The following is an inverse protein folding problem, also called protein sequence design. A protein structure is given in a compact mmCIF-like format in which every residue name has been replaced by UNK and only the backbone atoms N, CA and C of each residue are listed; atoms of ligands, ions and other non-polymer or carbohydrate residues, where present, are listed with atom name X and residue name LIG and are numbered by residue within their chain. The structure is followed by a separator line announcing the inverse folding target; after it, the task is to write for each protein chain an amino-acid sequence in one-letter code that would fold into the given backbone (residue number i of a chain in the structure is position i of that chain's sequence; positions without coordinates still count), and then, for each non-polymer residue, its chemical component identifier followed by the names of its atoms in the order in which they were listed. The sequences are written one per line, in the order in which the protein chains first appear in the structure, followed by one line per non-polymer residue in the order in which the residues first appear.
data_IF_663961084880
#
_entry.id   IF_663961084880
#
_cell.length_a   1.000
_cell.length_b   1.000
_cell.length_c   1.000
_cell.angle_alpha   90.00
_cell.angle_beta   90.00
_cell.angle_gamma   90.00
#
_symmetry.space_group_name_H-M   'P 1'
#
loop_
_entity.id
_entity.type
_entity.pdbx_description
1 polymer ?
#
# COMPACT_ATOMS: atom_id res chain seq x y z
N UNK A 1 20.54 -9.64 3.39
CA UNK A 1 19.17 -10.38 4.01
C UNK A 1 19.06 -11.81 4.58
N UNK A 2 18.35 -11.81 5.51
CA UNK A 2 18.21 -12.85 6.58
C UNK A 2 17.25 -14.22 5.44
N UNK A 3 16.16 -13.68 5.02
CA UNK A 3 15.40 -14.95 4.44
C UNK A 3 14.54 -14.74 2.93
N UNK A 4 14.04 -15.56 2.16
CA UNK A 4 12.95 -15.44 1.14
C UNK A 4 14.00 -15.26 0.29
N UNK A 5 12.58 -14.77 -1.02
CA UNK A 5 13.27 -14.16 -2.30
C UNK A 5 13.30 -12.50 -2.30
N UNK A 6 14.20 -11.85 -3.30
CA UNK A 6 14.38 -10.93 -3.67
C UNK A 6 14.20 -10.39 -5.00
N UNK A 7 13.27 -9.95 -5.50
CA UNK A 7 13.91 -9.46 -6.94
C UNK A 7 14.15 -7.95 -6.80
N UNK A 8 15.41 -7.56 -7.26
CA UNK A 8 15.87 -6.43 -7.60
C UNK A 8 16.28 -5.63 -9.04
N UNK A 9 15.61 -4.51 -9.19
CA UNK A 9 15.79 -4.18 -10.94
C UNK A 9 16.53 -2.93 -11.36
N UNK A 10 18.12 -3.15 -11.66
CA UNK A 10 18.91 -2.16 -11.46
C UNK A 10 18.39 -1.16 -12.64
N UNK A 11 19.10 0.04 -12.42
CA UNK A 11 18.89 1.23 -13.55
C UNK A 11 19.45 1.03 -15.14
N UNK A 12 20.21 0.10 -14.80
CA UNK A 12 21.03 -0.43 -16.24
C UNK A 12 19.74 -1.71 -16.65
N UNK A 13 18.74 -2.08 -16.43
CA UNK A 13 17.59 -2.50 -17.14
C UNK A 13 17.79 -4.65 -16.44
N UNK A 14 19.26 -4.26 -15.70
CA UNK A 14 19.60 -6.14 -15.19
C UNK A 14 18.29 -5.94 -14.43
N UNK A 15 17.62 -7.27 -14.08
CA UNK A 15 16.45 -7.99 -12.94
C UNK A 15 17.74 -8.78 -12.11
N UNK A 16 18.20 -8.84 -10.88
CA UNK A 16 18.38 -10.04 -10.39
C UNK A 16 17.55 -10.43 -9.22
N UNK A 17 17.59 -12.07 -8.82
CA UNK A 17 16.90 -12.64 -8.17
C UNK A 17 17.70 -13.09 -7.49
N UNK A 18 17.55 -12.37 -5.59
CA UNK A 18 18.46 -12.99 -4.64
C UNK A 18 17.69 -13.94 -3.93
N UNK A 19 18.05 -15.11 -3.70
CA UNK A 19 17.70 -15.74 -2.34
C UNK A 19 18.70 -15.60 -1.30
N UNK A 20 17.96 -15.27 0.00
CA UNK A 20 18.04 -15.58 0.91
C UNK A 20 18.61 -17.00 2.08
N UNK A 21 19.37 -16.76 3.01
CA UNK A 21 20.68 -16.04 3.72
C UNK A 21 21.17 -15.12 2.75
N UNK A 22 21.42 -13.62 2.02
CA UNK A 22 22.64 -13.54 1.33
C UNK A 22 23.08 -12.13 1.95
N UNK A 23 24.06 -11.65 1.75
CA UNK A 23 25.15 -10.26 1.74
C UNK A 23 25.40 -9.88 0.54
N UNK A 24 24.99 -8.84 -0.06
CA UNK A 24 25.83 -8.11 -1.09
C UNK A 24 25.32 -6.60 -1.36
N UNK A 25 26.31 -6.26 -2.17
CA UNK A 25 26.19 -4.07 -2.00
C UNK A 25 26.03 -4.19 -3.52
N UNK A 26 25.29 -3.49 -4.04
CA UNK A 26 25.22 -2.68 -5.59
C UNK A 26 26.03 -1.62 -4.94
N UNK A 27 27.11 -1.53 -6.03
CA UNK A 27 28.06 -0.71 -6.21
C UNK A 27 27.67 0.19 -7.24
N UNK A 28 27.02 0.13 -8.72
CA UNK A 28 26.79 0.76 -9.68
C UNK A 28 25.77 0.21 -10.24
N UNK A 29 25.10 0.66 -11.82
CA UNK A 29 24.02 0.59 -12.14
C UNK A 29 24.35 -1.07 -13.31
N UNK A 30 25.24 -1.26 -13.12
CA UNK A 30 26.69 -2.05 -13.45
C UNK A 30 27.39 -3.35 -13.28
N UNK A 31 27.07 -3.39 -11.95
CA UNK A 31 27.66 -4.07 -10.93
C UNK A 31 27.67 -4.31 -9.35
N UNK A 32 27.41 -5.31 -9.13
CA UNK A 32 27.15 -6.08 -7.73
C UNK A 32 28.19 -7.07 -7.10
N UNK A 33 28.18 -6.70 -5.56
CA UNK A 33 29.50 -7.55 -5.02
C UNK A 33 28.06 -8.41 -4.37
N UNK A 34 28.97 -9.70 -4.58
CA UNK A 34 28.39 -11.00 -3.39
C UNK A 34 29.24 -11.63 -2.62
N UNK A 35 29.03 -11.22 -1.18
CA UNK A 35 29.65 -11.81 0.01
C UNK A 35 29.43 -13.26 0.02
N UNK A 36 27.78 -13.60 0.42
CA UNK A 36 27.16 -14.24 0.43
C UNK A 36 25.82 -14.66 -0.52
N UNK A 37 25.11 -16.36 -0.52
CA UNK A 37 24.04 -16.25 -0.96
C UNK A 37 23.89 -16.93 -2.57
N UNK A 38 22.91 -16.71 -2.99
CA UNK A 38 22.51 -16.90 -4.62
C UNK A 38 22.01 -15.57 -5.33
N UNK A 39 22.60 -15.71 -6.43
CA UNK A 39 21.75 -14.50 -7.35
C UNK A 39 21.66 -15.12 -8.42
N UNK A 40 20.62 -15.23 -9.15
CA UNK A 40 20.39 -14.84 -10.63
C UNK A 40 20.35 -14.03 -11.47
N UNK A 41 21.01 -13.83 -12.39
CA UNK A 41 20.95 -12.33 -13.12
C UNK A 41 20.59 -12.71 -14.56
N UNK A 42 19.65 -11.67 -15.23
CA UNK A 42 19.31 -11.77 -16.32
C UNK A 42 19.54 -10.10 -17.01
N UNK A 43 20.02 -10.23 -17.70
CA UNK A 43 21.08 -9.15 -18.15
C UNK A 43 20.37 -8.89 -19.75
N UNK A 44 19.92 -7.91 -19.94
CA UNK A 44 19.22 -7.27 -21.45
C UNK A 44 20.22 -6.79 -22.16
N UNK A 45 20.12 -6.99 -23.21
CA UNK A 45 21.10 -6.18 -24.44
C UNK A 45 21.92 -4.67 -23.98
N UNK A 46 20.84 -3.81 -23.70
CA UNK A 46 21.50 -2.24 -23.24
C UNK A 46 22.63 -2.21 -22.25
N UNK A 47 22.60 -3.60 -21.37
CA UNK A 47 23.14 -3.49 -19.96
C UNK A 47 24.78 -5.15 -20.21
N UNK A 48 24.70 -5.07 -21.85
CA UNK A 48 26.02 -6.01 -21.68
C UNK A 48 27.38 -5.46 -21.32
N UNK A 49 27.89 -6.39 -20.23
CA UNK A 49 29.13 -6.29 -19.21
C UNK A 49 28.96 -5.85 -18.10
N UNK A 50 27.67 -6.16 -17.69
CA UNK A 50 27.05 -5.85 -16.33
C UNK A 50 28.05 -7.21 -15.53
N UNK A 51 28.26 -6.75 -14.33
CA UNK A 51 29.30 -7.80 -13.42
C UNK A 51 28.73 -8.04 -11.75
N UNK A 52 29.01 -9.20 -11.84
CA UNK A 52 29.25 -9.66 -10.73
C UNK A 52 30.36 -10.24 -9.89
N UNK A 53 30.78 -9.36 -8.74
CA UNK A 53 32.19 -9.52 -8.22
C UNK A 53 32.37 -10.48 -7.15
N UNK A 54 32.46 -11.49 -6.63
CA UNK A 54 32.98 -12.30 -5.54
C UNK A 54 33.94 -12.14 -5.15
N UNK A 55 34.90 -12.96 -3.53
CA UNK A 55 36.04 -12.87 -3.20
C UNK A 55 36.83 -14.02 -3.83
N UNK A 56 36.72 -14.43 -4.86
CA UNK A 56 37.38 -15.72 -5.35
C UNK A 56 37.37 -14.57 -7.33
N UNK A 57 36.72 -14.13 -7.62
CA UNK A 57 36.53 -13.73 -8.94
C UNK A 57 35.69 -12.46 -9.45
N UNK A 58 35.62 -12.65 -10.99
CA UNK A 58 34.84 -11.54 -11.22
C UNK A 58 33.79 -12.32 -12.85
N UNK A 59 32.42 -12.27 -12.61
CA UNK A 59 32.01 -12.88 -13.46
C UNK A 59 31.68 -10.98 -14.30
N UNK A 60 31.85 -11.25 -15.75
CA UNK A 60 31.11 -10.11 -16.52
C UNK A 60 30.36 -11.12 -17.80
N UNK A 61 29.14 -10.23 -17.75
CA UNK A 61 28.20 -10.77 -18.81
C UNK A 61 28.59 -10.47 -20.21
N UNK A 62 27.97 -11.04 -21.36
CA UNK A 62 28.47 -10.78 -22.30
C UNK A 62 26.97 -11.07 -23.62
N UNK A 63 25.65 -10.64 -22.67
CA UNK A 63 24.51 -10.74 -22.54
C UNK A 63 23.59 -11.93 -22.65
N UNK A 64 23.66 -12.34 -21.05
CA UNK A 64 22.52 -13.34 -20.94
C UNK A 64 21.83 -13.18 -19.73
N UNK A 65 21.32 -14.97 -19.31
CA UNK A 65 20.69 -15.24 -18.12
C UNK A 65 21.71 -16.30 -17.32
N UNK A 66 22.66 -15.64 -16.23
CA UNK A 66 23.35 -16.17 -15.15
C UNK A 66 23.07 -16.51 -13.94
N UNK A 67 23.59 -17.12 -12.79
CA UNK A 67 23.33 -17.07 -11.26
C UNK A 67 25.61 -17.22 -11.20
N UNK A 68 25.21 -16.64 -9.50
CA UNK A 68 26.37 -16.91 -9.23
C UNK A 68 25.82 -17.98 -7.54
N UNK A 69 26.54 -18.37 -7.19
CA UNK A 69 26.37 -19.17 -5.76
C UNK A 69 27.95 -19.35 -4.80
N UNK A 70 27.41 -17.95 -3.93
CA UNK A 70 28.57 -18.30 -2.80
C UNK A 70 28.32 -18.54 -1.73
N UNK A 71 29.00 -19.23 -1.29
CA UNK A 71 29.03 -20.06 0.21
C UNK A 71 30.24 -20.38 0.24
N UNK A 72 30.34 -20.51 1.76
CA UNK A 72 31.39 -20.69 2.84
C UNK A 72 33.36 -20.75 2.06
N UNK A 73 33.56 -19.45 1.21
CA UNK A 73 34.77 -19.21 0.67
C UNK A 73 34.82 -20.12 -0.88
N UNK A 74 33.67 -20.26 -1.26
CA UNK A 74 33.24 -20.66 -2.82
C UNK A 74 32.60 -19.73 -3.60
N UNK A 75 32.77 -19.70 -4.69
CA UNK A 75 31.91 -19.38 -5.61
C UNK A 75 31.77 -20.13 -6.78
N UNK A 76 30.67 -20.54 -7.02
CA UNK A 76 29.79 -20.96 -8.31
C UNK A 76 29.03 -20.39 -9.32
N UNK A 77 29.72 -20.55 -10.41
CA UNK A 77 29.01 -19.82 -11.75
C UNK A 77 28.09 -20.83 -12.62
N UNK A 78 27.19 -20.46 -12.91
CA UNK A 78 26.12 -20.91 -13.40
C UNK A 78 25.65 -20.06 -14.60
N UNK A 79 25.70 -20.54 -16.18
CA UNK A 79 25.04 -19.37 -17.18
C UNK A 79 23.83 -20.41 -17.74
N UNK A 80 22.99 -19.60 -17.70
CA UNK A 80 21.64 -20.43 -17.69
C UNK A 80 21.40 -20.13 -19.43
N UNK A 81 21.57 -19.33 -19.99
CA UNK A 81 21.08 -19.00 -21.47
C UNK A 81 22.87 -18.36 -21.92
N UNK A 82 23.17 -17.77 -23.30
CA UNK A 82 24.21 -17.31 -23.51
C UNK A 82 25.48 -17.74 -23.31
N UNK A 83 26.21 -16.65 -23.11
CA UNK A 83 27.71 -16.60 -22.47
C UNK A 83 28.37 -15.87 -21.40
N UNK A 84 29.26 -15.76 -20.79
CA UNK A 84 29.59 -14.48 -19.35
C UNK A 84 31.07 -15.17 -19.79
N UNK A 85 32.29 -14.29 -19.10
CA UNK A 85 33.32 -14.26 -18.86
C UNK A 85 33.79 -14.35 -17.32
N UNK A 86 34.25 -15.53 -17.33
CA UNK A 86 34.60 -16.06 -15.76
C UNK A 86 36.47 -15.08 -15.17
N UNK A 87 36.75 -14.12 -14.74
CA UNK A 87 37.35 -14.20 -14.24
C UNK A 87 38.04 -14.26 -12.80
N UNK A 88 38.54 -15.21 -12.83
CA UNK A 88 39.16 -16.09 -11.63
C UNK A 88 40.41 -15.28 -11.20
N UNK A 89 40.28 -14.16 -9.39
CA UNK A 89 41.26 -14.05 -9.06
C UNK A 89 42.53 -15.03 -8.71
N UNK A 90 43.54 -14.01 -9.76
CA UNK A 90 44.77 -14.82 -9.78
C UNK A 90 44.98 -15.82 -10.72
N UNK A 91 44.18 -15.57 -11.43
CA UNK A 91 43.82 -16.93 -12.58
C UNK A 91 44.00 -16.36 -14.21
N UNK A 92 43.50 -17.33 -15.17
CA UNK A 92 43.08 -16.54 -16.52
C UNK A 92 41.77 -16.61 -16.65
N UNK A 93 41.25 -15.59 -17.43
CA UNK A 93 39.82 -15.62 -17.78
C UNK A 93 39.35 -16.30 -18.63
N UNK A 94 38.35 -16.99 -18.65
CA UNK A 94 37.93 -18.38 -19.19
C UNK A 94 35.93 -17.94 -20.05
N UNK A 95 35.88 -18.45 -20.72
CA UNK A 95 34.44 -18.66 -21.31
C UNK A 95 33.50 -19.59 -20.86
N UNK A 96 32.33 -19.02 -20.53
CA UNK A 96 31.66 -20.16 -20.14
C UNK A 96 30.55 -19.87 -20.47
N UNK A 97 29.78 -20.90 -21.28
CA UNK A 97 29.00 -20.79 -22.08
C UNK A 97 27.51 -21.67 -21.22
N UNK A 98 26.04 -21.31 -22.27
CA UNK A 98 24.81 -21.85 -21.68
C UNK A 98 24.65 -23.40 -21.18
N UNK A 99 24.53 -23.67 -20.26
CA UNK A 99 24.54 -24.93 -19.69
C UNK A 99 25.34 -25.55 -18.63
N UNK A 100 26.49 -24.51 -18.68
CA UNK A 100 27.79 -24.90 -18.20
C UNK A 100 27.87 -24.13 -16.84
N UNK A 101 28.70 -24.71 -15.68
CA UNK A 101 29.15 -24.29 -14.84
C UNK A 101 30.61 -24.31 -14.54
N UNK A 102 31.21 -23.25 -13.66
CA UNK A 102 32.53 -23.58 -12.73
C UNK A 102 32.63 -23.03 -11.50
N UNK A 103 33.32 -23.69 -10.88
CA UNK A 103 33.62 -23.72 -9.29
C UNK A 103 34.59 -22.90 -9.31
N UNK A 104 35.62 -21.83 -7.95
CA UNK A 104 36.39 -21.99 -7.74
C UNK A 104 36.43 -21.84 -5.91
N UNK A 105 37.04 -22.29 -5.25
CA UNK A 105 37.48 -21.89 -4.04
C UNK A 105 38.45 -20.72 -3.36
N UNK A 106 38.24 -19.81 -2.36
CA UNK A 106 39.09 -19.17 -1.77
C UNK A 106 40.77 -19.36 -1.88
N UNK A 107 40.86 -20.97 -1.74
CA UNK A 107 42.52 -21.07 -1.75
C UNK A 107 42.37 -21.45 -3.35
N UNK A 108 41.88 -21.17 -4.57
CA UNK A 108 42.31 -20.71 -5.63
C UNK A 108 42.30 -21.82 -6.77
N UNK A 109 41.83 -23.21 -6.16
CA UNK A 109 41.46 -24.47 -6.55
C UNK A 109 40.38 -24.19 -7.24
N UNK A 110 39.95 -25.11 -8.51
CA UNK A 110 38.41 -25.81 -9.22
C UNK A 110 37.92 -26.38 -8.70
N UNK A 111 37.04 -26.05 -8.27
CA UNK A 111 35.67 -26.96 -7.64
C UNK A 111 34.67 -27.37 -8.67
N UNK A 112 33.94 -28.52 -8.25
CA UNK A 112 32.85 -29.42 -9.20
C UNK A 112 31.42 -28.35 -9.01
N UNK A 113 30.79 -27.70 -9.79
CA UNK A 113 29.85 -26.89 -9.78
C UNK A 113 28.57 -27.89 -10.25
N UNK A 114 27.79 -28.73 -9.03
CA UNK A 114 26.36 -29.30 -9.54
C UNK A 114 25.66 -28.87 -10.24
N UNK A 115 25.06 -28.71 -10.83
CA UNK A 115 24.10 -28.65 -11.61
C UNK A 115 22.60 -28.50 -9.69
N UNK A 116 22.48 -26.70 -9.72
CA UNK A 116 21.67 -26.43 -9.01
C UNK A 116 20.55 -25.39 -9.64
N UNK A 117 19.50 -25.55 -9.20
CA UNK A 117 18.12 -24.90 -9.91
C UNK A 117 18.07 -23.62 -8.92
N UNK A 118 18.14 -22.28 -10.16
CA UNK A 118 17.87 -21.01 -9.25
C UNK A 118 16.34 -20.32 -9.37
N UNK A 119 15.71 -20.19 -8.66
CA UNK A 119 14.35 -19.17 -8.89
C UNK A 119 14.95 -18.44 -9.91
N UNK A 120 13.66 -18.27 -10.75
CA UNK A 120 13.64 -17.43 -11.75
C UNK A 120 12.48 -16.39 -11.71
N UNK A 121 13.05 -15.43 -12.36
CA UNK A 121 11.94 -13.88 -12.22
C UNK A 121 10.33 -14.46 -12.73
N UNK A 122 10.28 -15.12 -13.95
CA UNK A 122 8.49 -15.73 -13.59
C UNK A 122 8.11 -16.82 -12.79
N UNK A 123 9.29 -17.85 -12.15
CA UNK A 123 8.81 -18.24 -10.77
C UNK A 123 8.12 -17.65 -9.92
N UNK A 124 9.54 -16.05 -9.47
CA UNK A 124 9.02 -15.65 -8.21
C UNK A 124 7.74 -15.01 -8.45
N UNK A 125 7.47 -14.70 -9.86
CA UNK A 125 6.02 -13.85 -10.25
C UNK A 125 5.12 -15.02 -9.80
N UNK A 126 5.44 -16.12 -9.81
CA UNK A 126 4.12 -17.20 -10.03
C UNK A 126 4.05 -17.45 -8.27
N UNK A 127 5.32 -17.55 -7.53
CA UNK A 127 5.13 -17.71 -6.42
C UNK A 127 4.32 -16.79 -5.41
N UNK A 128 4.91 -15.26 -5.63
CA UNK A 128 4.44 -13.99 -5.38
C UNK A 128 3.13 -14.15 -5.59
N UNK A 129 2.32 -14.27 -7.04
CA UNK A 129 0.80 -14.75 -7.51
C UNK A 129 0.14 -15.80 -6.50
N UNK A 130 0.70 -17.03 -6.37
CA UNK A 130 0.08 -17.72 -5.46
C UNK A 130 -0.01 -17.38 -3.98
N UNK A 131 1.28 -17.10 -3.33
CA UNK A 131 0.76 -16.16 -1.99
C UNK A 131 -0.20 -15.38 -1.89
N UNK A 132 -0.40 -14.12 -2.63
CA UNK A 132 -1.55 -12.78 -2.90
C UNK A 132 -2.70 -13.69 -2.85
N UNK A 133 -3.19 -14.78 -3.78
CA UNK A 133 -4.28 -15.66 -3.89
C UNK A 133 -4.84 -16.13 -3.06
N UNK A 134 -3.38 -16.63 -2.22
CA UNK A 134 -4.34 -17.44 -1.10
C UNK A 134 -4.49 -16.67 0.30
N UNK A 135 -3.70 -15.27 0.34
CA UNK A 135 -3.91 -14.44 1.49
C UNK A 135 -5.37 -13.72 0.67
N UNK A 136 -5.75 -13.41 -0.50
CA UNK A 136 -7.06 -12.99 -1.00
C UNK A 136 -8.15 -13.99 -0.25
N UNK A 137 -7.87 -15.34 -0.94
CA UNK A 137 -9.04 -16.34 -0.28
C UNK A 137 -8.80 -16.00 1.24
N UNK A 138 -8.10 -16.38 2.23
CA UNK A 138 -8.00 -15.94 3.98
C UNK A 138 -8.94 -14.83 4.05
N UNK A 139 -8.54 -13.51 3.76
CA UNK A 139 -9.24 -12.34 3.72
C UNK A 139 -10.61 -12.08 3.08
N UNK A 140 -11.30 -12.88 2.43
CA UNK A 140 -12.89 -12.85 1.59
C UNK A 140 -13.57 -13.59 2.62
N UNK A 141 -12.88 -14.71 3.25
CA UNK A 141 -13.22 -15.85 4.44
C UNK A 141 -13.86 -14.68 5.87
N UNK A 142 -12.87 -14.45 5.97
CA UNK A 142 -12.51 -13.27 7.31
C UNK A 142 -13.03 -11.71 7.29
N UNK A 143 -13.98 -11.56 6.00
CA UNK A 143 -14.35 -10.24 5.84
C UNK A 143 -15.80 -10.43 6.47
N UNK A 144 -16.11 -12.08 5.89
CA UNK A 144 -17.60 -12.00 6.22
C UNK A 144 -18.01 -11.99 7.99
N UNK A 145 -17.03 -12.41 8.64
CA UNK A 145 -17.00 -11.95 10.46
C UNK A 145 -17.44 -10.16 10.68
N UNK A 146 -16.85 -9.12 10.01
CA UNK A 146 -16.88 -8.43 9.99
C UNK A 146 -18.23 -7.52 9.36
N UNK A 147 -18.83 -8.13 8.33
CA UNK A 147 -20.37 -8.37 7.84
C UNK A 147 -21.57 -8.36 8.64
N UNK A 148 -20.96 -9.65 9.61
CA UNK A 148 -22.14 -9.31 10.63
C UNK A 148 -22.14 -8.96 12.02
N UNK A 149 -20.60 -8.16 12.06
CA UNK A 149 -20.69 -7.42 13.58
C UNK A 149 -22.09 -6.48 13.58
N UNK A 150 -22.59 -5.91 14.74
CA UNK A 150 -23.88 -5.05 14.55
C UNK A 150 -23.38 -4.05 15.02
N UNK A 151 -22.46 -3.44 15.09
CA UNK A 151 -22.07 -2.44 14.95
C UNK A 151 -21.56 -1.24 13.62
N UNK A 152 -21.12 -2.57 13.28
CA UNK A 152 -21.29 -1.99 11.41
C UNK A 152 -22.27 -1.63 10.52
N UNK A 153 -21.76 -0.01 10.31
CA UNK A 153 -23.14 0.76 9.65
C UNK A 153 -23.28 0.62 8.32
N UNK A 154 -21.57 0.69 7.70
CA UNK A 154 -21.45 0.38 6.31
C UNK A 154 -20.41 -0.61 6.14
N UNK A 155 -20.16 -1.04 4.75
CA UNK A 155 -19.27 -2.00 4.58
C UNK A 155 -19.43 -2.00 2.37
N UNK A 156 -18.04 -1.12 2.42
CA UNK A 156 -18.31 -1.35 1.08
C UNK A 156 -16.90 -1.79 0.29
N UNK A 157 -16.75 -3.09 -0.26
CA UNK A 157 -15.82 -3.78 -0.89
C UNK A 157 -16.14 -3.61 -2.32
N UNK A 158 -14.98 -3.11 -2.88
CA UNK A 158 -15.53 -2.52 -4.71
C UNK A 158 -14.94 -3.85 -5.23
N UNK A 159 -15.96 -4.17 -6.13
CA UNK A 159 -15.78 -5.54 -6.93
C UNK A 159 -16.15 -5.04 -8.78
N UNK A 160 -15.47 -5.98 -9.65
CA UNK A 160 -15.15 -5.34 -10.41
C UNK A 160 -16.64 -4.92 -11.52
N UNK A 161 -17.62 -5.42 -11.28
CA UNK A 161 -18.82 -5.24 -11.73
C UNK A 161 -19.66 -3.92 -10.75
N UNK A 162 -19.03 -3.57 -9.98
CA UNK A 162 -20.04 -2.34 -9.22
C UNK A 162 -19.66 -1.14 -9.88
N UNK A 163 -18.42 -0.86 -10.54
CA UNK A 163 -18.28 0.16 -11.09
C UNK A 163 -18.71 0.48 -12.36
N UNK A 164 -18.98 -0.33 -13.07
CA UNK A 164 -19.64 -0.50 -14.41
C UNK A 164 -20.97 -0.17 -14.32
N UNK A 165 -21.68 -0.95 -12.81
CA UNK A 165 -22.67 -0.74 -12.18
C UNK A 165 -23.35 0.42 -11.84
N UNK A 166 -22.18 1.54 -12.01
CA UNK A 166 -22.43 2.84 -10.97
C UNK A 166 -23.31 2.16 -9.72
N UNK A 167 -22.87 1.32 -8.86
CA UNK A 167 -23.44 1.08 -7.27
C UNK A 167 -22.49 -0.31 -6.66
N UNK A 168 -21.99 0.80 -5.66
CA UNK A 168 -21.15 -0.67 -4.60
C UNK A 168 -22.44 -0.89 -3.35
N UNK A 169 -22.97 -2.67 -3.05
CA UNK A 169 -23.21 -3.08 -2.49
C UNK A 169 -22.94 -2.37 -1.06
N UNK A 170 -23.86 -2.30 -0.25
CA UNK A 170 -24.08 -2.20 1.32
C UNK A 170 -23.25 -3.33 1.58
N UNK A 171 -22.17 -4.23 2.32
CA UNK A 171 -22.24 -5.72 2.48
C UNK A 171 -22.66 -5.60 3.93
N UNK A 172 -22.44 -4.36 4.75
CA UNK A 172 -23.23 -4.98 6.36
C UNK A 172 -24.03 -5.25 6.79
N UNK A 173 -24.18 -6.27 7.37
CA UNK A 173 -25.25 -7.55 7.81
C UNK A 173 -26.74 -6.94 7.95
N UNK A 174 -26.40 -5.84 9.15
CA UNK A 174 -27.29 -5.11 9.72
C UNK A 174 -27.55 -3.73 9.52
N UNK A 175 -26.50 -3.06 8.41
CA UNK A 175 -26.09 -1.99 8.40
C UNK A 175 -27.16 -1.12 7.61
N UNK A 176 -27.85 -0.03 8.42
CA UNK A 176 -29.01 0.89 7.45
C UNK A 176 -29.00 1.96 6.74
N UNK A 177 -27.22 1.98 6.33
CA UNK A 177 -26.77 2.62 5.19
C UNK A 177 -27.37 2.14 3.91
N UNK A 178 -26.82 3.25 3.11
CA UNK A 178 -27.83 2.83 1.80
C UNK A 178 -26.46 1.92 0.87
N UNK A 179 -26.59 1.13 0.14
CA UNK A 179 -25.73 1.05 -1.38
C UNK A 179 -25.16 2.76 -1.66
N UNK A 180 -24.09 2.58 -2.29
CA UNK A 180 -23.15 3.26 -2.51
C UNK A 180 -23.33 4.25 -4.14
N UNK A 181 -23.71 4.97 -4.66
CA UNK A 181 -23.80 5.49 -6.04
C UNK A 181 -22.68 6.05 -6.76
N UNK A 182 -22.10 5.48 -7.77
CA UNK A 182 -20.83 5.82 -8.16
C UNK A 182 -20.99 6.77 -9.12
N UNK A 183 -20.27 7.76 -8.85
CA UNK A 183 -20.28 9.18 -9.99
C UNK A 183 -18.99 9.64 -10.55
N UNK A 184 -18.87 9.20 -11.89
CA UNK A 184 -17.79 9.91 -12.75
C UNK A 184 -16.18 9.24 -12.46
N UNK A 185 -16.66 8.05 -11.82
CA UNK A 185 -14.99 7.59 -11.14
C UNK A 185 -14.92 6.61 -12.10
N UNK A 186 -13.70 6.01 -11.90
CA UNK A 186 -13.61 5.27 -13.14
C UNK A 186 -12.48 3.80 -12.12
N UNK A 187 -12.79 2.89 -13.03
CA UNK A 187 -12.13 1.08 -12.13
C UNK A 187 -10.56 1.25 -12.28
N UNK A 188 -10.13 0.78 -11.67
CA UNK A 188 -8.60 0.46 -11.31
C UNK A 188 -8.35 -1.00 -10.58
N UNK A 189 -6.86 -1.21 -10.39
CA UNK A 189 -6.46 -2.51 -9.73
C UNK A 189 -6.77 -1.87 -8.44
N UNK A 190 -7.15 -2.90 -7.52
CA UNK A 190 -6.27 -3.23 -6.26
C UNK A 190 -5.91 -3.33 -5.34
N UNK A 191 -5.64 -3.47 -4.25
CA UNK A 191 -4.48 -3.98 -3.46
C UNK A 191 -3.94 -4.98 -3.42
N UNK A 192 -4.98 -6.14 -4.12
CA UNK A 192 -4.79 -7.46 -4.30
C UNK A 192 -4.07 -7.67 -5.90
N UNK A 193 -4.26 -6.57 -6.47
CA UNK A 193 -3.87 -6.31 -7.90
C UNK A 193 -4.46 -6.91 -8.79
N UNK A 194 -5.73 -7.17 -8.07
CA UNK A 194 -7.26 -7.58 -9.36
C UNK A 194 -7.84 -6.38 -9.84
N UNK A 195 -7.60 -6.68 -11.14
CA UNK A 195 -8.20 -5.78 -12.48
C UNK A 195 -9.74 -5.33 -11.88
N UNK A 196 -9.76 -3.91 -11.82
CA UNK A 196 -10.66 -3.33 -11.22
C UNK A 196 -11.44 -3.62 -10.03
N UNK A 197 -10.81 -4.16 -9.24
CA UNK A 197 -11.44 -4.35 -8.04
C UNK A 197 -11.22 -3.01 -6.65
N UNK A 198 -11.05 -1.40 -7.65
CA UNK A 198 -10.81 -0.49 -6.88
C UNK A 198 -11.75 0.51 -7.87
N UNK A 199 -11.67 1.52 -7.24
CA UNK A 199 -12.09 3.05 -7.75
C UNK A 199 -11.23 3.69 -7.87
N UNK A 200 -10.91 4.58 -8.94
CA UNK A 200 -9.98 5.44 -9.49
C UNK A 200 -10.87 6.66 -8.78
N UNK A 201 -10.23 7.58 -8.02
CA UNK A 201 -11.05 9.15 -8.25
C UNK A 201 -9.82 10.34 -8.28
N UNK A 202 -9.17 10.04 -9.56
CA UNK A 202 -8.53 10.98 -9.98
C UNK A 202 -9.12 11.85 -11.26
N UNK A 203 -10.38 11.24 -11.73
CA UNK A 203 -10.93 12.25 -12.36
C UNK A 203 -12.01 13.45 -11.79
N UNK A 204 -12.04 14.76 -11.68
CA UNK A 204 -12.24 15.51 -11.14
C UNK A 204 -14.18 15.27 -11.35
N UNK A 205 -14.97 15.58 -10.03
CA UNK A 205 -16.08 15.31 -9.86
C UNK A 205 -16.28 13.84 -9.62
N UNK A 206 -15.45 12.93 -9.48
CA UNK A 206 -15.84 11.68 -9.46
C UNK A 206 -16.05 11.51 -7.78
N UNK A 207 -16.88 10.28 -7.38
CA UNK A 207 -17.55 10.45 -6.10
C UNK A 207 -17.89 9.21 -5.86
N UNK A 208 -18.27 8.28 -4.47
CA UNK A 208 -19.48 7.62 -3.83
C UNK A 208 -20.37 8.52 -3.36
N UNK A 209 -21.61 8.46 -3.27
CA UNK A 209 -22.65 8.95 -2.38
C UNK A 209 -23.29 7.85 -1.82
N UNK A 210 -23.41 8.02 -0.17
CA UNK A 210 -24.20 7.20 0.37
C UNK A 210 -24.93 8.14 1.26
N UNK A 211 -26.05 7.18 1.56
CA UNK A 211 -26.78 7.93 3.18
C UNK A 211 -26.84 6.92 4.14
N UNK A 212 -26.33 7.89 5.13
CA UNK A 212 -26.02 6.74 6.72
C UNK A 212 -26.95 7.54 7.71
N UNK A 213 -28.22 6.55 8.04
CA UNK A 213 -29.01 7.26 8.57
C UNK A 213 -28.61 6.87 10.58
N UNK A 214 -29.54 7.68 11.31
CA UNK A 214 -29.03 7.37 12.44
C UNK A 214 -28.68 8.33 13.34
N UNK A 215 -28.27 7.74 14.69
CA UNK A 215 -27.53 9.00 15.90
C UNK A 215 -26.54 7.68 16.33
N UNK A 216 -25.54 8.55 16.59
CA UNK A 216 -23.93 7.34 16.76
C UNK A 216 -23.01 8.46 17.65
N UNK A 217 -23.10 7.20 19.18
CA UNK A 217 -21.86 8.03 20.36
C UNK A 217 -20.80 8.02 19.56
N UNK A 218 -20.39 6.69 19.37
CA UNK A 218 -18.92 6.64 18.55
C UNK A 218 -19.18 6.28 17.35
N UNK A 219 -18.36 6.82 16.99
CA UNK A 219 -17.47 6.20 15.08
C UNK A 219 -15.91 5.78 15.01
N UNK A 220 -15.89 4.99 14.41
CA UNK A 220 -15.00 4.45 13.63
C UNK A 220 -14.68 4.26 12.26
N UNK A 221 -13.99 4.99 11.53
CA UNK A 221 -14.39 5.37 10.00
C UNK A 221 -12.80 4.77 9.52
N UNK A 222 -12.70 3.45 8.58
CA UNK A 222 -11.48 2.90 7.94
C UNK A 222 -11.60 2.27 6.48
N UNK A 223 -10.42 3.04 5.98
CA UNK A 223 -10.40 2.11 4.04
C UNK A 223 -9.11 2.31 4.49
N UNK A 224 -9.06 1.36 3.00
CA UNK A 224 -7.64 1.08 2.07
C UNK A 224 -7.80 2.00 0.44
N UNK A 225 -6.65 2.67 1.19
CA UNK A 225 -6.54 3.98 0.11
C UNK A 225 -5.18 3.91 -0.65
N UNK A 226 -5.11 4.33 -1.89
CA UNK A 226 -4.35 4.63 -2.76
C UNK A 226 -3.95 5.79 -3.06
N UNK A 227 -2.41 6.23 -2.95
CA UNK A 227 -2.66 8.17 -3.07
C UNK A 227 -1.65 8.18 -3.79
N UNK A 228 -1.58 9.24 -4.79
CA UNK A 228 -0.93 8.98 -6.18
C UNK A 228 -0.10 10.33 -5.63
N UNK A 229 -1.11 11.56 -5.11
CA UNK A 229 -0.37 12.65 -5.08
C UNK A 229 -1.53 13.82 -3.95
N UNK A 230 -0.83 14.50 -3.12
CA UNK A 230 -1.98 15.49 -2.18
C UNK A 230 -2.05 16.66 -3.15
N UNK A 231 -1.97 16.96 -4.21
CA UNK A 231 -2.31 18.36 -4.82
C UNK A 231 -3.52 19.03 -4.49
N UNK A 232 -4.04 18.99 -3.41
CA UNK A 232 -5.52 19.78 -2.95
C UNK A 232 -4.99 19.66 -1.60
N UNK A 233 -5.25 21.22 -1.07
CA UNK A 233 -5.11 21.69 0.34
C UNK A 233 -5.77 20.69 1.64
N UNK A 234 -7.24 20.25 0.67
CA UNK A 234 -8.34 18.95 1.17
C UNK A 234 -8.26 18.08 0.14
N UNK A 235 -7.83 16.81 0.60
CA UNK A 235 -7.92 15.72 0.11
C UNK A 235 -8.87 14.75 0.84
N UNK A 236 -10.36 14.41 0.49
CA UNK A 236 -11.54 13.89 1.12
C UNK A 236 -11.35 12.15 0.93
N UNK A 237 -11.98 12.18 2.18
CA UNK A 237 -11.75 10.62 2.15
C UNK A 237 -12.93 10.24 2.32
N UNK A 238 -13.67 10.83 3.60
CA UNK A 238 -15.51 10.57 3.45
C UNK A 238 -15.58 12.17 4.29
N UNK A 239 -16.98 12.57 3.79
CA UNK A 239 -17.42 14.05 3.98
C UNK A 239 -18.69 13.71 4.01
N UNK A 240 -19.82 14.54 4.90
CA UNK A 240 -21.10 14.72 5.04
C UNK A 240 -21.27 15.49 4.12
N UNK A 241 -22.48 15.86 3.31
CA UNK A 241 -22.85 17.00 2.54
C UNK A 241 -23.24 18.40 3.13
N UNK A 242 -23.67 18.14 4.38
CA UNK A 242 -24.16 19.08 5.10
C UNK A 242 -23.10 20.30 5.82
N UNK A 243 -23.38 21.05 6.36
CA UNK A 243 -22.42 21.26 7.65
C UNK A 243 -23.36 21.84 9.05
N UNK A 244 -24.24 21.01 9.28
CA UNK A 244 -24.93 20.58 10.56
C UNK A 244 -24.35 20.14 11.44
N UNK A 245 -24.77 20.36 13.06
CA UNK A 245 -24.34 19.90 14.28
C UNK A 245 -24.16 18.13 14.64
N UNK A 246 -23.23 17.93 14.91
CA UNK A 246 -22.82 16.29 14.86
C UNK A 246 -21.99 15.72 13.11
N UNK A 247 -22.23 16.50 12.36
CA UNK A 247 -21.60 16.07 11.15
C UNK A 247 -20.09 15.88 10.97
N UNK A 248 -19.39 14.69 10.56
CA UNK A 248 -17.63 14.40 10.87
C UNK A 248 -17.00 14.31 9.63
N UNK A 249 -16.23 15.41 9.66
CA UNK A 249 -15.31 15.51 8.28
C UNK A 249 -14.18 14.82 8.27
N UNK A 250 -13.50 13.70 7.35
CA UNK A 250 -11.83 12.71 7.36
C UNK A 250 -11.96 13.55 5.79
N UNK A 251 -10.72 13.56 6.16
CA UNK A 251 -9.89 13.79 4.84
C UNK A 251 -8.29 14.03 5.31
N UNK A 252 -7.28 14.47 3.95
CA UNK A 252 -6.29 14.87 4.49
C UNK A 252 -5.47 15.78 3.75
N UNK A 253 -4.55 16.56 4.31
CA UNK A 253 -4.04 17.61 4.23
C UNK A 253 -2.80 17.38 3.10
N UNK A 254 -2.85 19.01 2.32
CA UNK A 254 -1.80 18.88 1.42
C UNK A 254 0.16 18.56 1.87
N UNK A 255 -0.12 18.43 3.51
CA UNK A 255 1.33 18.31 4.44
C UNK A 255 1.59 16.75 4.44
N UNK A 256 0.50 15.95 4.13
CA UNK A 256 0.24 14.74 4.55
C UNK A 256 -0.34 14.29 5.79
N UNK A 257 -1.11 15.25 6.41
CA UNK A 257 -1.43 15.29 7.89
C UNK A 257 -2.83 14.51 8.11
N UNK A 258 -3.36 13.84 8.44
CA UNK A 258 -4.93 13.22 8.68
C UNK A 258 -5.89 14.56 9.27
N UNK A 259 -6.65 14.32 8.85
CA UNK A 259 -7.51 15.63 8.83
C UNK A 259 -8.91 14.90 9.86
N UNK A 260 -9.21 15.01 11.41
CA UNK A 260 -10.76 14.67 11.50
C UNK A 260 -11.44 15.74 12.33
N UNK A 261 -12.48 15.88 12.09
CA UNK A 261 -13.74 16.98 12.83
C UNK A 261 -14.90 16.34 13.01
N UNK A 262 -15.45 16.98 14.19
CA UNK A 262 -16.91 16.34 13.88
C UNK A 262 -17.55 17.98 14.40
N UNK A 263 -18.39 18.61 13.86
CA UNK A 263 -19.33 19.55 14.29
C UNK A 263 -19.60 20.09 15.61
N UNK A 264 -19.37 20.75 16.40
CA UNK A 264 -20.05 20.89 17.63
C UNK A 264 -20.98 21.99 17.68
N UNK A 265 -21.09 23.23 17.19
CA UNK A 265 -22.14 23.95 17.05
C UNK A 265 -22.05 24.48 15.37
N UNK A 266 -23.24 25.41 15.35
CA UNK A 266 -23.57 25.87 14.56
C UNK A 266 -23.59 28.03 14.61
N UNK A 267 -23.52 28.36 15.69
CA UNK A 267 -23.56 29.86 16.01
C UNK A 267 -22.46 29.32 17.24
N UNK A 268 -21.31 30.37 16.89
CA UNK A 268 -19.91 30.50 17.80
C UNK A 268 -19.17 31.92 17.47
N UNK A 269 -18.57 32.59 18.21
CA UNK A 269 -18.07 33.70 17.93
C UNK A 269 -16.53 34.24 17.77
N UNK A 270 -15.93 33.86 16.43
CA UNK A 270 -15.03 33.85 15.70
C UNK A 270 -14.00 34.91 16.87
N UNK A 271 -14.29 36.19 17.56
CA UNK A 271 -13.66 36.85 18.20
C UNK A 271 -13.21 37.01 19.73
N UNK A 272 -13.62 35.67 19.78
CA UNK A 272 -13.45 35.15 21.19
C UNK A 272 -12.49 33.35 20.89
N UNK A 273 -12.24 33.38 19.73
CA UNK A 273 -11.84 32.33 19.51
C UNK A 273 -12.33 30.90 19.48
N UNK A 274 -13.92 30.92 19.45
CA UNK A 274 -14.65 29.97 19.25
C UNK A 274 -14.51 29.45 18.13
N UNK A 275 -14.91 27.89 18.20
CA UNK A 275 -14.71 27.62 16.31
C UNK A 275 -16.36 26.39 15.99
N UNK A 276 -16.75 26.02 15.11
CA UNK A 276 -17.56 25.42 14.98
C UNK A 276 -17.04 23.81 15.24
N UNK A 277 -16.22 23.83 15.28
CA UNK A 277 -15.30 22.19 15.54
C UNK A 277 -13.52 22.56 16.41
N UNK A 278 -13.62 21.58 16.50
CA UNK A 278 -11.95 21.07 17.01
C UNK A 278 -11.49 20.24 15.87
N UNK A 279 -10.27 20.39 15.39
CA UNK A 279 -9.94 19.53 14.23
C UNK A 279 -8.95 18.59 14.66
N UNK A 280 -8.92 17.42 14.91
CA UNK A 280 -8.04 16.64 15.17
C UNK A 280 -6.83 16.11 14.44
N UNK A 281 -5.62 16.28 14.47
CA UNK A 281 -4.49 16.47 13.22
C UNK A 281 -3.63 15.78 13.83
N UNK A 282 -3.33 14.17 12.75
CA UNK A 282 -1.75 13.53 12.68
C UNK A 282 -0.93 14.16 12.55
N UNK A 283 0.29 13.46 13.17
CA UNK A 283 1.69 14.23 12.29
C UNK A 283 1.26 13.96 11.10
N UNK A 284 2.18 14.19 10.19
CA UNK A 284 2.47 13.99 8.85
C UNK A 284 2.58 12.46 8.28
N UNK A 285 1.87 11.65 7.62
CA UNK A 285 2.06 10.51 7.50
C UNK A 285 2.58 10.20 6.42
N UNK A 286 2.48 11.16 4.75
CA UNK A 286 2.30 10.54 3.71
C UNK A 286 3.28 11.57 3.27
N UNK A 287 4.38 10.45 2.40
CA UNK A 287 4.74 11.96 1.77
C UNK A 287 5.37 11.20 -0.07
N UNK A 288 6.19 11.67 -0.53
CA UNK A 288 6.52 11.45 -2.16
C UNK A 288 6.71 9.83 -2.29
N UNK A 289 7.48 9.34 -1.14
CA UNK A 289 8.13 7.59 -1.77
C UNK A 289 7.03 6.96 -1.18
N UNK A 290 5.81 7.00 -0.68
CA UNK A 290 4.56 6.59 -0.46
C UNK A 290 3.76 6.48 -1.75
N UNK A 291 3.86 7.59 -2.93
CA UNK A 291 3.01 7.68 -3.51
C UNK A 291 2.61 6.18 -4.25
N UNK A 292 1.41 5.59 -4.92
CA UNK A 292 1.08 4.90 -5.71
C UNK A 292 1.09 3.58 -4.55
N UNK A 293 1.33 3.70 -2.99
CA UNK A 293 1.35 2.40 -2.38
C UNK A 293 -0.25 2.76 -1.78
N UNK A 294 -0.45 1.21 -1.55
CA UNK A 294 -2.06 0.99 -0.64
C UNK A 294 -1.32 1.61 0.58
N UNK A 295 -2.28 2.09 1.66
CA UNK A 295 -2.36 2.21 2.77
C UNK A 295 -4.15 1.61 3.69
N UNK A 296 -3.75 1.09 4.44
CA UNK A 296 -5.20 1.65 5.40
C UNK A 296 -5.02 2.27 6.28
N UNK A 297 -5.90 3.25 6.44
CA UNK A 297 -5.95 4.59 7.14
C UNK A 297 -7.17 4.62 7.88
N UNK A 298 -7.34 4.67 9.48
CA UNK A 298 -8.33 4.64 10.45
C UNK A 298 -8.78 5.97 11.33
N UNK A 299 -9.66 5.93 11.87
CA UNK A 299 -9.78 7.21 12.91
C UNK A 299 -11.03 6.76 13.38
N UNK A 300 -10.80 6.70 15.05
CA UNK A 300 -11.64 6.54 16.14
C UNK A 300 -12.14 7.52 16.86
N UNK A 301 -12.94 8.07 16.94
CA UNK A 301 -13.97 8.74 17.55
C UNK A 301 -14.38 8.33 18.68
N UNK A 302 -14.14 8.45 20.38
CA UNK A 302 -14.50 8.01 21.38
C UNK A 302 -14.80 9.50 22.16
N UNK A 303 -16.04 9.69 22.39
CA UNK A 303 -16.65 10.25 23.62
C UNK A 303 -16.58 10.04 24.78
N UNK A 304 -16.65 8.47 24.97
CA UNK A 304 -16.43 7.56 26.39
C UNK A 304 -15.41 7.77 27.04
N UNK A 305 -14.10 7.53 26.11
CA UNK A 305 -12.50 7.25 26.53
C UNK A 305 -12.33 8.99 26.63
N UNK A 306 -13.06 9.73 25.84
CA UNK A 306 -13.16 11.25 25.67
C UNK A 306 -11.37 11.59 25.07
N UNK A 307 -11.50 10.56 23.81
CA UNK A 307 -10.17 10.71 23.01
C UNK A 307 -10.45 10.34 21.34
N UNK A 308 -9.59 10.72 20.45
CA UNK A 308 -9.52 10.70 19.14
C UNK A 308 -8.14 9.87 19.09
N UNK A 309 -8.32 9.07 18.02
CA UNK A 309 -7.15 8.06 17.43
C UNK A 309 -7.57 7.84 16.17
N UNK A 310 -5.61 8.10 15.67
CA UNK A 310 -5.63 8.07 14.08
C UNK A 310 -4.64 6.93 14.10
N UNK A 311 -5.29 5.93 12.84
CA UNK A 311 -4.25 4.77 12.69
C UNK A 311 -3.83 4.60 11.26
N UNK A 312 -2.58 4.11 10.83
CA UNK A 312 -2.02 4.00 9.61
C UNK A 312 -1.28 2.76 9.88
N UNK A 313 -1.52 1.65 8.97
CA UNK A 313 -1.72 0.00 8.58
C UNK A 313 -1.38 -0.73 10.01
N UNK A 314 -2.60 -0.32 10.48
CA UNK A 314 -2.88 -1.37 11.96
C UNK A 314 -2.49 -0.23 13.47
N UNK A 315 -1.59 0.47 12.98
CA UNK A 315 -0.63 1.53 14.44
C UNK A 315 -0.80 2.64 14.74
N UNK A 316 -0.91 2.65 15.91
CA UNK A 316 -1.39 4.19 16.85
C UNK A 316 -0.62 4.96 15.87
N UNK A 317 -1.09 6.01 14.82
CA UNK A 317 0.09 7.24 14.58
C UNK A 317 -0.24 8.51 14.93
N UNK A 318 -1.70 8.62 16.23
CA UNK A 318 -1.51 9.77 17.14
C UNK A 318 -3.08 9.04 17.83
N UNK A 319 -3.03 9.77 19.73
CA UNK A 319 -4.10 10.05 20.11
C UNK A 319 -4.40 11.52 21.00
N UNK A 320 -5.38 12.21 20.53
CA UNK A 320 -5.78 13.11 21.34
C UNK A 320 -6.55 12.99 21.97
N UNK A 321 -6.87 14.06 23.23
CA UNK A 321 -7.76 13.83 23.97
C UNK A 321 -8.59 15.13 23.74
N UNK A 322 -10.40 14.88 23.34
CA UNK A 322 -11.37 15.68 22.88
C UNK A 322 -11.20 16.58 24.26
N UNK A 323 -11.12 18.09 23.63
CA UNK A 323 -11.34 18.85 24.59
C UNK A 323 -12.94 18.99 25.09
N UNK A 324 -13.57 19.04 26.42
CA UNK A 324 -14.64 19.08 27.31
C UNK A 324 -15.50 19.89 26.16
N UNK A 325 -15.26 21.07 25.60
CA UNK A 325 -16.63 21.91 24.92
C UNK A 325 -16.49 21.64 23.56
N UNK A 326 -15.22 21.23 22.84
CA UNK A 326 -15.67 19.96 22.08
C UNK A 326 -16.27 18.33 21.56
N UNK A 327 -16.58 17.98 22.75
CA UNK A 327 -17.31 17.42 23.19
C UNK A 327 -18.55 17.01 22.35
N UNK A 328 -18.65 16.29 21.02
CA UNK A 328 -20.16 15.86 20.53
C UNK A 328 -20.53 14.28 20.92
N UNK A 329 -21.53 14.49 21.06
CA UNK A 329 -22.50 13.02 22.06
C UNK A 329 -22.95 12.35 20.88
N UNK A 330 -23.77 13.49 19.81
CA UNK A 330 -24.41 13.08 19.12
C UNK A 330 -23.91 12.72 17.64
N UNK A 331 -23.29 12.26 16.83
CA UNK A 331 -22.64 11.94 15.44
C UNK A 331 -23.82 12.00 14.76
N UNK A 332 -24.03 12.30 13.69
CA UNK A 332 -25.09 12.41 12.53
C UNK A 332 -24.54 12.77 11.42
N UNK A 333 -24.71 11.38 10.26
CA UNK A 333 -23.81 11.37 8.77
C UNK A 333 -24.98 11.73 7.80
N UNK A 334 -26.48 11.49 7.68
CA UNK A 334 -26.94 11.38 6.90
C UNK A 334 -26.11 11.23 5.49
N UNK A 335 -26.68 12.48 4.26
CA UNK A 335 -26.09 12.08 3.25
C UNK A 335 -24.83 12.78 3.19
N UNK A 336 -23.68 11.86 2.54
CA UNK A 336 -21.98 11.83 2.84
C UNK A 336 -21.51 11.43 0.92
N UNK A 337 -20.39 11.89 1.10
CA UNK A 337 -19.82 11.78 -0.12
C UNK A 337 -18.05 10.83 -0.12
N UNK A 338 -17.79 9.75 -0.13
CA UNK A 338 -16.70 8.83 -0.66
C UNK A 338 -15.63 10.15 -1.40
N UNK A 339 -14.47 10.16 -0.78
CA UNK A 339 -13.34 10.68 -2.14
C UNK A 339 -13.19 11.53 -2.98
N UNK A 340 -14.08 12.40 -2.65
CA UNK A 340 -14.05 14.47 -2.74
C UNK A 340 -15.68 14.70 -2.63
N UNK A 341 -15.75 16.22 -2.48
CA UNK A 341 -16.67 16.79 -1.64
C UNK A 341 -16.82 18.32 -2.59
N UNK A 342 -18.42 18.76 -2.19
CA UNK A 342 -18.40 19.70 -3.03
C UNK A 342 -19.15 20.02 -4.39
N UNK A 343 -19.98 20.73 -4.88
CA UNK A 343 -20.46 21.39 -6.00
C UNK A 343 -19.06 22.52 -6.17
N UNK A 344 -18.89 21.95 -7.57
CA UNK A 344 -17.91 22.92 -8.44
C UNK A 344 -18.07 24.27 -8.49
N UNK A 345 -18.39 24.92 -7.50
CA UNK A 345 -19.21 25.96 -7.21
C UNK A 345 -17.62 27.48 -7.34
N UNK A 346 -17.89 28.14 -8.67
CA UNK A 346 -17.35 29.00 -9.52
C UNK A 346 -16.59 29.97 -8.54
N UNK A 347 -16.92 30.35 -7.76
CA UNK A 347 -16.49 31.29 -6.67
C UNK A 347 -15.29 31.27 -5.55
N UNK A 348 -15.09 30.08 -5.47
CA UNK A 348 -14.06 29.43 -4.04
C UNK A 348 -13.71 28.51 -5.10
N UNK A 349 -12.56 28.26 -6.41
CA UNK A 349 -11.96 26.76 -6.82
C UNK A 349 -11.00 25.98 -5.20
N UNK A 350 -10.40 26.62 -5.23
CA UNK A 350 -9.14 26.26 -3.98
C UNK A 350 -9.69 25.60 -2.48
N UNK A 351 -10.88 26.08 -2.37
CA UNK A 351 -11.72 24.97 -0.84
C UNK A 351 -12.77 24.35 -1.59
N UNK A 352 -13.07 24.49 -2.68
CA UNK A 352 -14.52 23.78 -3.00
C UNK A 352 -13.86 22.33 -3.97
N UNK A 353 -12.80 22.20 -4.38
CA UNK A 353 -12.39 20.87 -5.20
C UNK A 353 -11.48 20.05 -3.98
N UNK A 354 -12.19 19.01 -3.59
CA UNK A 354 -11.59 18.54 -2.52
C UNK A 354 -11.52 17.21 -3.06
N UNK A 355 -11.24 17.06 -4.25
CA UNK A 355 -10.84 15.60 -4.72
C UNK A 355 -9.82 14.87 -4.23
N UNK A 356 -10.09 13.39 -4.06
CA UNK A 356 -8.89 12.72 -3.79
C UNK A 356 -7.92 12.31 -4.87
N UNK A 357 -6.95 12.55 -5.02
CA UNK A 357 -5.99 11.76 -6.19
C UNK A 357 -5.54 10.81 -5.75
N UNK A 358 -6.09 9.58 -6.17
CA UNK A 358 -6.03 7.97 -5.91
C UNK A 358 -6.81 7.33 -5.60
N UNK A 359 -7.06 6.10 -4.99
CA UNK A 359 -8.05 4.92 -5.58
C UNK A 359 -8.46 4.36 -4.18
N UNK A 360 -9.68 3.59 -3.70
CA UNK A 360 -10.65 3.16 -2.63
C UNK A 360 -10.86 1.96 -3.38
N UNK A 361 -10.32 1.00 -2.64
CA UNK A 361 -10.19 -0.28 -2.55
C UNK A 361 -11.49 -0.88 -1.57
N UNK A 362 -11.24 -0.41 -0.65
CA UNK A 362 -12.21 -0.87 0.72
C UNK A 362 -12.69 0.24 1.63
N UNK A 363 -13.93 0.22 2.28
CA UNK A 363 -14.45 1.32 3.00
C UNK A 363 -15.16 0.99 4.26
N UNK A 364 -14.51 0.96 5.72
CA UNK A 364 -15.96 0.56 6.78
C UNK A 364 -16.13 1.61 7.98
N UNK A 365 -17.35 1.42 8.14
CA UNK A 365 -18.20 2.43 8.95
C UNK A 365 -18.72 1.75 10.35
N UNK A 366 -18.44 1.98 11.57
CA UNK A 366 -18.71 1.76 12.46
C UNK A 366 -19.52 2.76 13.58
N UNK A 367 -20.14 2.58 13.65
CA UNK A 367 -20.83 2.96 15.01
C UNK A 367 -20.64 2.84 16.36
N UNK A 368 -19.22 2.39 16.41
CA UNK A 368 -18.54 2.33 17.77
C UNK A 368 -17.29 2.40 17.45
N UNK A 369 -17.09 3.14 18.85
CA UNK A 369 -14.94 2.97 18.64
C UNK A 369 -14.52 1.30 18.73
N UNK A 370 -13.85 1.32 17.67
CA UNK A 370 -13.20 -0.24 18.01
C UNK A 370 -12.07 0.04 18.61
N UNK A 371 -11.54 -0.55 19.46
CA UNK A 371 -10.13 -1.56 19.99
C UNK A 371 -8.56 -0.95 19.05
N UNK A 372 -7.65 -0.98 19.24
CA UNK A 372 -6.20 -0.85 18.50
C UNK A 372 -5.70 -1.83 18.97
N UNK A 373 -6.13 -3.11 19.04
CA UNK A 373 -5.87 -4.65 18.67
C UNK A 373 -7.67 -4.75 17.80
N UNK A 374 -8.64 -4.71 17.83
CA UNK A 374 -9.41 -4.72 16.61
C UNK A 374 -8.67 -3.84 15.38
N UNK A 375 -8.22 -3.02 15.28
CA UNK A 375 -7.65 -2.54 13.95
C UNK A 375 -6.42 -3.02 13.76
N UNK A 376 -6.02 -3.32 14.25
CA UNK A 376 -4.71 -4.33 14.29
C UNK A 376 -4.99 -5.48 13.46
N UNK A 377 -6.17 -6.54 13.95
CA UNK A 377 -6.44 -7.47 13.46
C UNK A 377 -7.18 -7.18 11.95
N UNK A 378 -7.82 -6.38 11.97
CA UNK A 378 -8.36 -5.70 10.57
C UNK A 378 -6.76 -5.82 9.40
N UNK A 379 -6.00 -4.99 9.76
CA UNK A 379 -4.81 -5.15 8.88
C UNK A 379 -3.91 -6.52 9.06
N UNK A 380 -3.85 -6.57 9.65
CA UNK A 380 -3.63 -8.36 9.71
C UNK A 380 -4.43 -8.92 8.64
N UNK A 381 -5.00 -8.77 8.68
CA UNK A 381 -6.07 -9.96 7.55
C UNK A 381 -6.31 -9.44 6.41
N UNK A 382 -6.14 -8.15 5.98
CA UNK A 382 -6.55 -7.74 4.85
C UNK A 382 -5.34 -7.15 3.95
N UNK A 383 -4.26 -7.06 4.77
CA UNK A 383 -3.15 -6.88 4.04
C UNK A 383 -2.52 -7.46 2.82
N UNK A 384 -2.09 -7.27 2.01
CA UNK A 384 -1.61 -8.08 0.54
C UNK A 384 -0.53 -9.57 0.93
#
# INVERSE_FOLDING_TARGET
MERGLAQIDLFSGVSLVVEGAAEFAVLSPMEVVVQSGRVRARVPQPAHGFRITTDVGEVVDLGTEFAVDVSDGKSEVHVLDGEVEWRPRGGQAQRVLGGQAVGRSDTGDSIEAPTREFVGIEQLRDLVRDARSNRLAEWREKSRLYRDDPRMLLYYQVMPEDVAGRRIPNLAGQGAASDGAVVAAMPSPDRWGQPAGAIDFSPAGSRVRVTVPGVHRSLTLLCWVKINSLDRWYNSLFLTDGHEQGEPHWQIMDDGRLFFSVKKRDVFDLSKGERDKHIYYSPPFWTPELSGRWLMIATVYDPDAMQVTHYLNGEVLSTEAIPQEYLVEEVRIGNASLCNWGLPERNQPRFAVRNLNGSLDEFMLFGAALSAEEIQQIYEFSRP
#
